data_IF_923397268252
#
_entry.id   IF_923397268252
#
_cell.length_a   1.000
_cell.length_b   1.000
_cell.length_c   1.000
_cell.angle_alpha   90.00
_cell.angle_beta   90.00
_cell.angle_gamma   90.00
#
_symmetry.space_group_name_H-M   'P 1'
#
loop_
_entity.id
_entity.type
_entity.pdbx_description
1 polymer ?
#
# COMPACT_ATOMS: atom_id res chain seq x y z
N UNK A 1 8.72 -11.19 12.17
CA UNK A 1 7.85 -10.69 10.48
C UNK A 1 9.09 -9.77 9.87
N UNK A 2 8.98 -10.34 8.34
CA UNK A 2 10.04 -9.16 7.74
C UNK A 2 9.40 -7.67 7.40
N UNK A 3 9.18 -6.42 7.87
CA UNK A 3 8.77 -5.17 7.87
C UNK A 3 7.75 -5.17 6.66
N UNK A 4 7.63 -5.39 5.29
CA UNK A 4 7.04 -5.88 3.81
C UNK A 4 5.88 -6.98 3.50
N UNK A 5 6.38 -8.24 4.94
CA UNK A 5 5.82 -9.34 4.67
C UNK A 5 6.69 -10.22 3.66
N UNK A 6 6.16 -11.18 3.40
CA UNK A 6 6.57 -12.41 2.37
C UNK A 6 6.24 -11.92 1.28
N UNK A 7 5.32 -11.21 0.52
CA UNK A 7 5.86 -10.99 -0.60
C UNK A 7 7.32 -10.17 -1.40
N UNK A 8 7.80 -9.48 -0.18
CA UNK A 8 8.72 -8.76 -0.53
C UNK A 8 10.10 -9.88 -0.47
N UNK A 9 10.44 -10.88 -0.43
CA UNK A 9 11.39 -11.63 -0.55
C UNK A 9 11.32 -12.75 -0.94
N UNK A 10 9.67 -13.26 -1.31
CA UNK A 10 9.84 -14.69 -2.25
C UNK A 10 9.99 -14.42 -3.85
N UNK A 11 10.34 -15.80 -4.33
CA UNK A 11 9.91 -15.75 -5.43
C UNK A 11 8.80 -16.01 -6.03
N UNK A 12 8.51 -15.24 -7.15
CA UNK A 12 6.84 -15.27 -7.92
C UNK A 12 7.13 -16.22 -9.17
N UNK A 13 6.18 -16.97 -8.80
CA UNK A 13 6.03 -17.10 -10.60
C UNK A 13 5.09 -17.19 -11.28
N UNK A 14 5.82 -16.85 -12.90
CA UNK A 14 4.75 -16.47 -14.11
C UNK A 14 3.93 -17.19 -14.24
N UNK A 15 2.38 -17.14 -13.97
CA UNK A 15 1.25 -17.82 -14.56
C UNK A 15 0.92 -17.54 -15.51
N UNK A 16 0.91 -16.28 -16.51
CA UNK A 16 0.02 -16.00 -17.22
C UNK A 16 0.58 -14.51 -18.15
N UNK A 17 0.43 -14.45 -19.23
CA UNK A 17 1.10 -13.04 -19.81
C UNK A 17 0.46 -12.75 -20.73
N UNK A 18 0.09 -11.84 -21.38
CA UNK A 18 0.03 -10.89 -22.95
C UNK A 18 0.41 -9.75 -22.87
N UNK A 19 0.01 -9.15 -24.02
CA UNK A 19 0.93 -7.78 -24.39
C UNK A 19 0.60 -6.73 -23.05
N UNK A 20 -1.18 -7.02 -22.98
CA UNK A 20 -1.41 -5.92 -21.80
C UNK A 20 -1.38 -6.50 -20.53
N UNK A 21 -1.27 -7.62 -20.17
CA UNK A 21 -1.67 -8.22 -18.94
C UNK A 21 -0.24 -9.16 -18.31
N UNK A 22 0.05 -9.17 -17.27
CA UNK A 22 0.55 -9.95 -16.07
C UNK A 22 0.14 -10.93 -15.17
N UNK A 23 0.15 -11.80 -14.84
CA UNK A 23 -0.19 -12.31 -13.83
C UNK A 23 1.11 -13.76 -12.99
N UNK A 24 1.43 -13.14 -11.76
CA UNK A 24 2.61 -13.87 -10.76
C UNK A 24 1.45 -14.35 -9.25
N UNK A 25 2.09 -15.36 -9.36
CA UNK A 25 1.85 -16.32 -7.99
C UNK A 25 2.63 -16.71 -7.19
N UNK A 26 2.64 -16.69 -6.11
CA UNK A 26 3.63 -17.12 -4.97
C UNK A 26 3.03 -18.21 -4.00
N UNK A 27 3.28 -18.98 -3.29
CA UNK A 27 2.59 -19.84 -2.14
C UNK A 27 3.81 -19.95 -1.50
N UNK A 28 3.01 -19.67 0.15
CA UNK A 28 3.38 -19.62 1.46
C UNK A 28 2.69 -21.02 2.18
N UNK A 29 3.87 -21.47 2.30
CA UNK A 29 3.81 -23.11 3.41
C UNK A 29 3.98 -22.91 5.27
N UNK A 30 4.23 -21.81 5.57
CA UNK A 30 4.45 -21.79 6.91
C UNK A 30 5.74 -21.36 7.07
N UNK A 31 6.00 -20.69 7.91
CA UNK A 31 7.23 -20.48 8.37
C UNK A 31 6.58 -20.13 10.05
N UNK A 32 8.65 -20.36 10.92
CA UNK A 32 8.53 -19.47 12.06
C UNK A 32 7.67 -18.11 12.26
N UNK A 33 8.25 -17.13 11.56
CA UNK A 33 7.50 -15.95 11.76
C UNK A 33 6.32 -15.73 11.02
N UNK A 34 5.96 -16.70 9.99
CA UNK A 34 4.58 -16.42 10.10
C UNK A 34 3.86 -17.86 9.35
N UNK A 35 3.29 -18.23 10.64
CA UNK A 35 3.23 -20.21 10.45
C UNK A 35 1.56 -20.45 9.58
N UNK A 36 1.18 -19.52 9.30
CA UNK A 36 0.07 -20.07 8.16
C UNK A 36 0.04 -20.41 6.96
N UNK A 37 -0.58 -21.42 6.22
CA UNK A 37 -0.49 -21.56 4.64
C UNK A 37 -1.45 -20.65 3.62
N UNK A 38 -0.90 -19.39 2.81
CA UNK A 38 -1.85 -19.03 1.70
C UNK A 38 -1.27 -18.95 0.81
N UNK A 39 -1.93 -18.70 -0.76
CA UNK A 39 -1.36 -18.23 -1.65
C UNK A 39 -1.73 -16.50 -1.93
N UNK A 40 -0.82 -16.06 -3.01
CA UNK A 40 -0.90 -15.01 -3.17
C UNK A 40 -1.12 -14.96 -4.78
N UNK A 41 -2.01 -14.22 -5.81
CA UNK A 41 -2.04 -13.82 -6.86
C UNK A 41 -1.43 -12.22 -7.40
N UNK A 42 -0.57 -12.03 -8.23
CA UNK A 42 -0.69 -10.40 -8.28
C UNK A 42 -0.93 -10.25 -9.79
N UNK A 43 -1.84 -9.64 -10.16
CA UNK A 43 -2.19 -9.31 -11.84
C UNK A 43 -2.23 -7.69 -11.80
N UNK A 44 -1.60 -7.72 -12.73
CA UNK A 44 -0.97 -6.02 -13.93
C UNK A 44 -1.72 -6.34 -14.66
N UNK A 45 -2.46 -5.01 -15.30
CA UNK A 45 -3.29 -4.90 -16.29
C UNK A 45 -2.82 -3.43 -16.75
N UNK A 46 -2.61 -3.37 -18.11
CA UNK A 46 -1.95 -1.94 -18.89
C UNK A 46 -3.09 -1.80 -19.88
N UNK A 47 -3.56 -0.14 -19.57
CA UNK A 47 -4.40 0.33 -20.61
C UNK A 47 -3.58 1.58 -20.88
N UNK A 48 -4.36 2.16 -22.30
CA UNK A 48 -3.65 2.90 -23.08
C UNK A 48 -3.05 4.15 -22.24
N UNK A 49 -3.17 4.29 -21.16
CA UNK A 49 -3.10 5.32 -19.65
C UNK A 49 -2.41 5.32 -18.36
N UNK A 50 -2.86 3.80 -18.38
CA UNK A 50 -3.11 3.86 -17.52
C UNK A 50 -2.37 1.87 -16.60
N UNK A 51 -2.15 1.74 -15.67
CA UNK A 51 -2.03 0.27 -14.78
C UNK A 51 -2.58 0.11 -13.58
N UNK A 52 -3.36 -1.01 -13.73
CA UNK A 52 -4.08 -1.47 -12.73
C UNK A 52 -3.30 -2.65 -12.10
N UNK A 53 -3.14 -2.64 -10.99
CA UNK A 53 -2.36 -3.53 -10.27
C UNK A 53 -3.57 -4.52 -9.13
N UNK A 54 -3.64 -5.08 -9.25
CA UNK A 54 -4.31 -6.55 -8.29
C UNK A 54 -3.49 -7.36 -7.82
N UNK A 55 -3.95 -7.56 -6.32
CA UNK A 55 -3.75 -8.50 -5.68
C UNK A 55 -4.50 -9.17 -4.51
N UNK A 56 -4.84 -10.82 -4.66
CA UNK A 56 -5.80 -11.70 -4.03
C UNK A 56 -5.26 -12.80 -3.05
N UNK A 57 -4.94 -12.31 -1.69
CA UNK A 57 -4.46 -13.92 -1.07
C UNK A 57 -5.50 -14.09 -0.62
N UNK A 58 -5.51 -15.63 -0.34
CA UNK A 58 -6.31 -16.80 -0.53
C UNK A 58 -5.58 -17.70 0.90
N UNK A 59 -6.75 -18.11 2.02
CA UNK A 59 -6.55 -18.68 3.03
C UNK A 59 -6.08 -20.13 2.62
N UNK A 60 -4.89 -21.11 2.65
CA UNK A 60 -5.37 -22.17 2.60
C UNK A 60 -4.87 -23.38 3.37
N UNK A 61 -4.93 -22.43 5.07
CA UNK A 61 -4.60 -22.99 6.48
C UNK A 61 -6.12 -23.61 6.63
N UNK A 62 -6.02 -23.85 8.19
CA UNK A 62 -7.51 -24.83 8.75
C UNK A 62 -7.82 -23.81 9.22
N UNK A 63 -6.61 -22.71 9.68
CA UNK A 63 -6.91 -21.38 10.92
C UNK A 63 -7.04 -20.07 10.42
N UNK A 64 -8.11 -19.32 11.12
CA UNK A 64 -8.07 -17.68 10.78
C UNK A 64 -6.60 -17.24 10.92
N UNK A 65 -6.48 -16.44 10.18
CA UNK A 65 -5.19 -15.48 9.66
C UNK A 65 -5.61 -13.65 9.71
N UNK A 66 -5.08 -12.83 10.55
CA UNK A 66 -4.87 -11.17 10.15
C UNK A 66 -4.17 -10.98 8.75
N UNK A 67 -4.30 -9.96 8.00
CA UNK A 67 -3.65 -9.71 6.49
C UNK A 67 -3.80 -8.62 6.45
N UNK A 68 -2.97 -7.56 5.72
CA UNK A 68 -2.61 -6.51 4.95
C UNK A 68 -1.98 -6.14 3.81
N UNK A 69 -3.18 -5.63 3.06
CA UNK A 69 -2.28 -5.93 1.49
C UNK A 69 -1.72 -4.23 1.73
N UNK A 70 -0.48 -4.08 0.69
CA UNK A 70 -0.31 -2.51 0.52
C UNK A 70 0.42 -2.56 -1.27
N UNK A 71 0.41 -1.40 -1.79
CA UNK A 71 1.42 -1.61 -3.09
C UNK A 71 2.17 -0.18 -2.77
N UNK A 72 3.85 -0.86 -3.06
CA UNK A 72 4.67 0.15 -2.69
C UNK A 72 5.49 0.69 -4.05
N UNK A 73 4.80 1.67 -4.84
CA UNK A 73 5.52 2.32 -5.80
C UNK A 73 6.68 3.49 -5.17
N UNK A 74 7.50 3.32 -6.41
CA UNK A 74 8.34 4.51 -6.00
C UNK A 74 8.90 5.31 -6.67
N UNK A 75 8.68 6.78 -6.51
CA UNK A 75 8.61 7.71 -7.94
C UNK A 75 9.78 8.64 -7.43
N UNK A 76 10.20 8.81 -8.90
CA UNK A 76 11.49 10.10 -8.62
C UNK A 76 11.28 11.29 -7.90
N UNK A 77 12.24 11.55 -7.13
CA UNK A 77 12.21 12.92 -6.60
C UNK A 77 12.86 13.89 -7.11
N UNK A 78 11.75 14.77 -7.96
CA UNK A 78 12.06 16.16 -8.32
C UNK A 78 11.85 17.37 -7.61
N UNK A 79 12.66 18.37 -7.80
CA UNK A 79 12.29 20.27 -7.41
C UNK A 79 10.67 20.43 -7.16
N UNK A 80 9.72 19.71 -8.19
CA UNK A 80 8.08 20.28 -8.36
C UNK A 80 8.01 19.33 -7.81
N UNK A 81 8.23 17.80 -7.32
CA UNK A 81 7.47 16.90 -6.77
C UNK A 81 6.22 17.27 -5.94
N UNK A 82 4.96 16.96 -5.72
CA UNK A 82 4.16 17.53 -4.94
C UNK A 82 2.93 16.02 -5.00
N UNK A 83 2.08 16.13 -3.67
CA UNK A 83 1.37 14.67 -3.58
C UNK A 83 -0.16 15.50 -3.18
N UNK A 84 -1.37 15.91 -4.10
CA UNK A 84 -2.79 16.37 -3.54
C UNK A 84 -3.19 14.75 -3.07
N UNK A 85 -4.01 14.93 -2.36
CA UNK A 85 -4.51 14.37 -1.16
C UNK A 85 -5.84 14.92 -0.58
N UNK A 86 -6.67 13.94 -0.34
CA UNK A 86 -7.56 14.72 0.83
C UNK A 86 -7.73 14.38 2.05
N UNK A 87 -6.59 13.49 2.37
CA UNK A 87 -6.08 13.05 3.61
C UNK A 87 -5.27 13.33 4.38
N UNK A 88 -5.27 13.87 5.50
CA UNK A 88 -4.03 14.83 6.13
C UNK A 88 -4.17 14.22 7.81
N UNK A 89 -4.84 13.62 8.02
CA UNK A 89 -4.87 12.58 8.82
C UNK A 89 -3.84 11.78 9.04
N UNK A 90 -3.44 11.09 10.03
CA UNK A 90 -2.19 10.30 10.16
C UNK A 90 -2.15 9.65 11.73
N UNK A 91 -1.56 8.33 11.26
CA UNK A 91 -1.17 7.74 12.45
C UNK A 91 0.36 7.81 12.63
N UNK A 92 0.57 8.81 13.64
CA UNK A 92 2.04 8.47 14.48
C UNK A 92 2.58 7.37 15.73
N UNK A 93 3.10 6.70 15.16
CA UNK A 93 3.74 5.62 16.21
C UNK A 93 5.14 6.34 16.63
N UNK A 94 5.51 6.35 17.90
CA UNK A 94 6.38 6.49 18.88
C UNK A 94 6.31 5.47 20.18
N UNK A 95 7.46 4.52 20.19
CA UNK A 95 7.50 3.50 21.32
C UNK A 95 6.66 3.23 21.91
N UNK A 96 5.80 2.32 20.52
CA UNK A 96 4.38 1.85 21.03
C UNK A 96 3.31 2.30 21.36
N UNK A 97 3.26 3.81 21.13
CA UNK A 97 2.28 5.18 21.69
C UNK A 97 1.67 4.66 20.25
N UNK A 98 0.50 5.28 20.00
CA UNK A 98 -0.34 5.62 18.59
C UNK A 98 -1.24 6.84 19.10
N UNK A 99 -1.13 7.68 18.13
CA UNK A 99 -1.86 9.03 18.15
C UNK A 99 -2.27 9.08 16.89
N UNK A 100 -3.55 10.19 16.86
CA UNK A 100 -4.13 10.94 15.46
C UNK A 100 -3.53 11.83 15.41
N UNK A 101 -2.26 12.39 14.31
CA UNK A 101 -1.91 13.91 14.31
C UNK A 101 -2.71 14.13 12.63
N UNK A 102 -2.50 15.61 13.13
CA UNK A 102 -2.68 16.10 11.36
C UNK A 102 -2.02 17.05 10.59
N UNK A 103 -1.74 16.92 9.67
CA UNK A 103 -1.10 18.11 8.70
C UNK A 103 -1.73 18.95 8.55
N UNK A 104 -1.15 20.06 9.32
CA UNK A 104 -1.86 21.88 8.77
C UNK A 104 -2.37 22.02 7.51
N UNK A 105 -3.51 22.15 7.41
CA UNK A 105 -4.15 23.01 6.19
C UNK A 105 -3.29 23.23 4.97
N UNK A 106 -2.36 22.12 4.17
CA UNK A 106 -2.11 21.93 2.89
C UNK A 106 -3.24 21.29 2.02
N UNK A 107 -3.52 21.77 0.72
CA UNK A 107 -3.67 20.73 -0.59
C UNK A 107 -3.35 20.17 -1.12
N UNK A 108 -1.57 20.31 -0.42
CA UNK A 108 -0.75 19.73 -1.17
C UNK A 108 0.25 19.08 -0.40
N UNK A 109 1.26 18.07 -0.19
CA UNK A 109 2.62 17.85 0.43
C UNK A 109 3.64 17.99 -0.55
N UNK A 110 4.26 19.19 0.02
CA UNK A 110 5.70 18.83 -0.62
C UNK A 110 6.39 18.48 0.14
N UNK A 111 6.93 17.39 -1.13
CA UNK A 111 7.58 16.02 -0.69
C UNK A 111 9.09 16.95 -0.72
N UNK A 112 9.65 17.90 -1.09
CA UNK A 112 10.92 18.23 -1.10
C UNK A 112 11.10 18.87 0.71
N UNK A 113 10.01 19.63 1.08
CA UNK A 113 10.23 19.74 2.15
C UNK A 113 9.96 19.40 3.43
N UNK A 114 9.43 17.52 3.51
CA UNK A 114 8.75 17.24 4.39
C UNK A 114 9.43 15.78 4.09
N UNK A 115 10.32 15.35 5.43
CA UNK A 115 10.91 14.46 5.75
C UNK A 115 9.50 13.43 6.50
N UNK A 116 8.95 12.59 5.65
CA UNK A 116 7.66 12.09 6.30
C UNK A 116 8.26 9.86 5.83
N UNK A 117 7.58 9.53 7.16
CA UNK A 117 7.15 8.34 6.94
C UNK A 117 6.48 7.57 7.84
N UNK A 118 4.69 8.00 7.25
CA UNK A 118 3.87 8.14 7.91
C UNK A 118 2.18 7.30 7.25
N UNK A 119 1.39 6.98 7.99
CA UNK A 119 0.13 6.58 7.23
C UNK A 119 -0.80 7.12 7.09
N UNK A 120 -1.23 8.20 6.37
CA UNK A 120 -2.58 8.69 6.14
C UNK A 120 -4.12 7.82 6.29
N UNK A 121 -5.09 8.24 7.23
CA UNK A 121 -6.41 7.80 7.42
C UNK A 121 -7.03 8.22 6.46
N UNK A 122 -8.06 7.16 6.04
CA UNK A 122 -9.47 7.76 5.79
C UNK A 122 -9.68 8.32 3.92
N UNK A 123 -8.30 7.56 3.49
CA UNK A 123 -8.08 8.28 2.45
C UNK A 123 -9.42 7.68 1.14
N UNK A 124 -9.70 8.56 0.61
CA UNK A 124 -10.82 8.78 -0.45
C UNK A 124 -10.60 7.68 -1.86
N UNK A 125 -9.67 7.58 -1.79
CA UNK A 125 -9.31 6.85 -2.79
C UNK A 125 -8.58 7.30 -4.20
N UNK A 126 -8.47 8.41 -3.80
CA UNK A 126 -7.94 9.32 -4.79
C UNK A 126 -6.72 10.43 -4.81
N UNK A 127 -5.49 10.15 -5.27
CA UNK A 127 -4.39 11.16 -5.26
C UNK A 127 -3.94 11.73 -6.51
N UNK A 128 -3.65 13.14 -6.78
CA UNK A 128 -2.66 13.27 -8.01
C UNK A 128 -1.09 13.60 -6.86
N UNK A 129 0.00 13.24 -8.32
CA UNK A 129 1.23 13.23 -7.93
C UNK A 129 1.68 13.86 -8.67
N UNK A 130 2.04 15.03 -8.64
CA UNK A 130 3.17 15.65 -9.72
C UNK A 130 4.45 15.44 -9.38
N UNK A 131 4.99 14.90 -10.46
CA UNK A 131 6.46 14.08 -10.15
C UNK A 131 7.33 15.44 -10.82
N UNK A 132 7.04 15.87 -12.11
CA UNK A 132 7.74 17.11 -12.42
C UNK A 132 7.36 17.85 -13.55
N UNK A 133 7.09 19.16 -13.86
CA UNK A 133 6.24 19.69 -14.86
C UNK A 133 5.77 18.84 -15.89
N UNK A 134 6.37 17.43 -16.49
CA UNK A 134 5.51 17.04 -17.69
C UNK A 134 4.43 15.71 -17.26
N UNK A 135 5.10 15.23 -16.04
CA UNK A 135 4.61 13.91 -15.58
C UNK A 135 3.61 14.15 -14.09
N UNK A 136 2.34 13.95 -14.64
CA UNK A 136 1.73 13.95 -13.52
C UNK A 136 0.92 12.68 -13.68
N UNK A 137 0.76 12.06 -12.37
CA UNK A 137 -0.08 10.79 -12.36
C UNK A 137 -1.35 10.74 -11.53
N UNK A 138 -2.69 10.23 -10.91
CA UNK A 138 -3.25 9.46 -10.27
C UNK A 138 -3.95 8.64 -10.14
N UNK A 139 -3.56 8.48 -9.22
CA UNK A 139 -3.59 6.80 -8.11
C UNK A 139 -5.21 6.86 -7.44
N UNK A 140 -5.74 6.08 -8.15
CA UNK A 140 -6.84 5.59 -7.69
C UNK A 140 -7.22 4.08 -7.13
N UNK A 141 -8.54 4.09 -5.41
CA UNK A 141 -8.18 2.80 -5.22
C UNK A 141 -9.30 1.86 -6.15
N UNK A 142 -9.32 1.28 -6.46
CA UNK A 142 -10.07 0.18 -7.52
C UNK A 142 -10.95 -0.79 -6.11
N UNK A 143 -10.23 -1.25 -5.16
CA UNK A 143 -10.77 -2.19 -4.34
C UNK A 143 -10.05 -2.20 -2.78
N UNK A 144 -10.83 -1.99 -1.59
CA UNK A 144 -10.35 -2.46 -0.28
C UNK A 144 -8.96 -1.77 0.42
N UNK A 145 -8.59 -0.60 -0.57
CA UNK A 145 -7.49 0.37 -0.07
C UNK A 145 -8.33 1.37 0.92
N UNK A 146 -7.80 1.86 2.00
CA UNK A 146 -8.57 2.87 2.77
C UNK A 146 -7.26 4.04 3.23
N UNK A 147 -6.42 3.59 3.67
CA UNK A 147 -4.86 4.55 3.75
C UNK A 147 -4.03 4.83 2.76
N UNK A 148 -3.43 6.01 2.94
CA UNK A 148 -1.89 5.95 2.07
C UNK A 148 -0.62 5.67 2.69
N UNK A 149 0.35 5.11 2.80
CA UNK A 149 1.68 5.38 3.95
C UNK A 149 2.10 6.06 2.58
N UNK A 150 2.98 7.54 2.99
CA UNK A 150 3.87 7.81 2.06
C UNK A 150 4.99 8.12 3.12
N UNK A 151 6.15 7.69 2.02
CA UNK A 151 7.92 7.63 2.89
C UNK A 151 8.35 8.82 1.98
N UNK A 152 9.17 9.47 2.45
CA UNK A 152 10.08 10.40 1.82
C UNK A 152 11.21 10.05 2.42
N UNK A 153 12.46 9.26 2.67
CA UNK A 153 13.70 9.69 3.46
C UNK A 153 14.71 10.82 2.83
N UNK A 154 15.08 11.25 3.61
CA UNK A 154 16.57 12.06 3.29
C UNK A 154 16.99 12.03 3.12
N UNK A 155 17.55 12.62 1.85
CA UNK A 155 19.16 12.97 1.36
C UNK A 155 18.74 11.49 0.03
N UNK A 156 17.88 11.36 -0.33
CA UNK A 156 17.59 10.22 -1.13
C UNK A 156 16.91 10.67 -2.87
N UNK A 157 17.03 10.12 -3.51
CA UNK A 157 16.35 10.74 -4.84
C UNK A 157 14.88 10.22 -5.07
N UNK A 158 14.45 9.77 -4.17
CA UNK A 158 12.88 9.10 -4.42
C UNK A 158 12.04 9.20 -3.11
N UNK A 159 10.72 8.97 -3.93
CA UNK A 159 9.78 8.68 -2.66
C UNK A 159 8.69 7.44 -2.66
N UNK A 160 8.18 7.14 -2.22
CA UNK A 160 6.82 6.49 -2.00
C UNK A 160 5.56 6.67 -1.39
N UNK A 161 4.71 6.12 -2.28
CA UNK A 161 3.04 6.69 -2.34
C UNK A 161 2.67 5.50 -2.15
N UNK A 162 2.27 4.74 -1.05
CA UNK A 162 2.23 3.14 -1.15
C UNK A 162 0.52 3.12 -0.32
N UNK A 163 -0.76 3.06 -1.52
CA UNK A 163 -1.69 3.04 -1.10
C UNK A 163 -2.43 1.16 -0.06
N UNK A 164 -2.45 1.05 0.78
CA UNK A 164 -2.23 0.28 1.56
C UNK A 164 -3.99 -0.10 2.56
N UNK A 165 -4.09 -1.46 2.73
CA UNK A 165 -5.40 -1.83 3.81
C UNK A 165 -5.42 -1.76 4.78
N UNK A 166 -4.20 -1.62 5.54
CA UNK A 166 -3.86 -1.32 6.96
C UNK A 166 -3.30 -0.03 7.38
N UNK A 167 -2.67 0.08 8.78
CA UNK A 167 -1.92 1.59 9.33
C UNK A 167 -0.66 0.67 9.69
N UNK A 168 0.68 1.29 9.11
CA UNK A 168 2.05 0.68 9.91
C UNK A 168 1.61 0.26 11.59
N UNK A 169 2.14 -0.95 11.82
CA UNK A 169 2.65 -1.34 13.47
C UNK A 169 1.08 -2.22 13.49
N UNK A 170 0.18 -2.59 12.36
CA UNK A 170 -1.26 -2.70 12.59
C UNK A 170 -1.60 -4.06 13.69
N UNK A 171 -0.41 -5.11 13.70
CA UNK A 171 -0.34 -5.46 15.13
C UNK A 171 -0.30 -5.26 16.17
N UNK A 172 0.32 -4.18 16.29
CA UNK A 172 0.42 -3.67 17.70
C UNK A 172 -0.54 -2.92 17.93
N UNK A 173 -1.06 -2.10 17.26
CA UNK A 173 -2.52 -1.46 17.28
C UNK A 173 -3.57 -2.49 17.99
N UNK A 174 -3.46 -2.05 19.56
CA UNK A 174 -4.48 -3.04 20.74
C UNK A 174 -6.08 -3.16 19.87
N UNK A 175 -7.17 -4.47 19.71
CA UNK A 175 -8.22 -4.06 19.05
C UNK A 175 -9.13 -3.34 19.84
N UNK A 176 -8.85 -3.06 21.41
CA UNK A 176 -9.77 -2.52 22.34
C UNK A 176 -9.04 -0.51 22.20
N UNK A 177 -8.56 -0.39 20.71
CA UNK A 177 -8.37 0.76 20.64
C UNK A 177 -9.03 1.09 19.72
N UNK A 178 -9.80 2.81 19.85
CA UNK A 178 -10.47 3.40 18.46
C UNK A 178 -10.24 3.72 17.57
N UNK A 179 -8.90 2.80 17.35
CA UNK A 179 -8.17 3.64 16.17
C UNK A 179 -8.21 2.04 15.23
N UNK A 180 -8.59 2.38 14.33
CA UNK A 180 -9.25 1.09 13.30
C UNK A 180 -7.28 0.79 12.37
N UNK A 181 -7.06 -0.71 12.75
CA UNK A 181 -6.06 -1.10 12.48
C UNK A 181 -5.84 -1.24 10.85
N UNK A 182 -7.16 -1.70 10.28
CA UNK A 182 -7.19 -2.06 8.23
C UNK A 182 -6.70 -3.53 8.48
N UNK A 183 -6.46 -4.56 9.40
CA UNK A 183 -6.12 -5.63 9.17
C UNK A 183 -7.65 -6.56 9.04
N UNK A 184 -7.68 -7.32 7.78
CA UNK A 184 -8.49 -8.00 7.47
C UNK A 184 -8.14 -9.61 8.31
N UNK A 185 -9.14 -10.14 8.89
CA UNK A 185 -8.99 -11.92 9.35
C UNK A 185 -9.87 -12.55 7.95
N UNK A 186 -9.03 -13.37 7.42
CA UNK A 186 -9.14 -14.31 6.17
C UNK A 186 -9.42 -15.58 6.45
N UNK A 187 -10.63 -16.23 6.71
CA UNK A 187 -10.87 -17.61 6.99
C UNK A 187 -10.77 -18.58 6.17
N UNK A 188 -10.89 -20.05 6.87
CA UNK A 188 -10.11 -20.92 5.82
C UNK A 188 -10.93 -20.64 4.48
N UNK A 189 -10.18 -21.13 3.55
CA UNK A 189 -10.70 -20.98 2.01
C UNK A 189 -11.27 -19.98 1.31
N UNK A 190 -11.11 -18.93 2.30
CA UNK A 190 -11.68 -17.32 2.02
C UNK A 190 -10.11 -16.53 1.17
N UNK A 191 -10.72 -15.46 0.66
CA UNK A 191 -9.40 -14.44 0.15
C UNK A 191 -10.02 -13.47 0.36
N UNK A 192 -9.30 -12.52 0.65
CA UNK A 192 -8.94 -10.83 0.39
C UNK A 192 -8.83 -10.20 -0.71
N UNK A 193 -8.83 -9.14 -1.25
CA UNK A 193 -8.08 -8.80 -2.58
C UNK A 193 -8.54 -7.27 -2.54
N UNK A 194 -7.55 -6.78 -3.25
CA UNK A 194 -7.10 -5.36 -3.12
C UNK A 194 -6.45 -5.20 -4.43
N UNK A 195 -7.22 -3.54 -4.88
CA UNK A 195 -6.39 -3.33 -6.69
C UNK A 195 -6.40 -1.68 -6.22
N UNK A 196 -5.58 -1.27 -7.13
CA UNK A 196 -5.39 0.41 -7.83
C UNK A 196 -4.83 0.23 -9.36
N UNK A 197 -5.01 1.69 -9.11
CA UNK A 197 -4.86 1.89 -11.22
C UNK A 197 -4.18 3.23 -10.55
N UNK A 198 -3.12 3.42 -11.40
CA UNK A 198 -2.15 4.37 -11.65
C UNK A 198 -2.87 4.85 -13.49
N UNK A 199 -2.90 6.01 -12.88
CA UNK A 199 -3.25 6.55 -14.54
C UNK A 199 -2.44 8.09 -14.87
N UNK A 200 -1.52 8.40 -15.99
CA UNK A 200 -0.63 8.96 -16.07
C UNK A 200 -2.16 10.16 -16.79
N UNK A 201 -1.77 11.86 -16.17
CA UNK A 201 -2.61 12.65 -16.69
C UNK A 201 -1.81 13.76 -17.88
N UNK A 202 -2.82 14.00 -18.76
CA UNK A 202 -1.84 14.52 -20.08
C UNK A 202 -2.66 16.52 -19.60
#
# INVERSE_FOLDING_TARGET
>A
MTIHGEGWVNKWRLVKSSNSSLTLEFKHNGKKSFPYKYSVSQVFKIKKESLEIRIKIKNLDSENFNCGIGFHPWFSLSKDSKIYSNSFNYLHSRKNKFTIKRLIKTKALDINKTKIDETFLNWNGKSKLILNKDIQIEIRNKKNIKNLHVYSPPKENFFCIEPVSNVRDAYLVKKNSKLYNGLKIIKPKKSFEAAVEFKILN
#
